data_IF_319487649732
#
_entry.id   IF_319487649732
#
_cell.length_a   1.000
_cell.length_b   1.000
_cell.length_c   1.000
_cell.angle_alpha   90.00
_cell.angle_beta   90.00
_cell.angle_gamma   90.00
#
_symmetry.space_group_name_H-M   'P 1'
#
loop_
_entity.id
_entity.type
_entity.pdbx_description
1 polymer ?
#
# COMPACT_ATOMS: atom_id res chain seq x y z
N UNK A 1 -38.86 -9.05 19.85
CA UNK A 1 -37.74 -8.86 20.10
C UNK A 1 -37.55 -7.83 18.89
N UNK A 2 -37.32 -6.18 19.62
CA UNK A 2 -37.20 -5.13 18.43
C UNK A 2 -35.57 -5.46 18.32
N UNK A 3 -35.01 -5.34 16.95
CA UNK A 3 -33.42 -5.16 16.77
C UNK A 3 -32.93 -3.85 17.29
N UNK A 4 -31.64 -4.19 18.36
CA UNK A 4 -31.19 -2.84 18.60
C UNK A 4 -30.59 -1.70 17.63
N UNK A 5 -31.43 -0.60 17.44
CA UNK A 5 -31.30 0.61 17.22
C UNK A 5 -30.33 1.50 17.37
N UNK A 6 -29.21 1.25 17.66
CA UNK A 6 -27.88 2.05 18.53
C UNK A 6 -26.91 1.58 17.58
N UNK A 7 -26.78 1.09 16.24
CA UNK A 7 -25.86 0.75 15.48
C UNK A 7 -25.78 2.01 14.55
N UNK A 8 -26.43 3.03 14.21
CA UNK A 8 -26.58 3.86 13.03
C UNK A 8 -25.96 5.33 13.19
N UNK A 9 -24.74 5.43 14.17
CA UNK A 9 -23.96 6.39 14.55
C UNK A 9 -22.33 5.72 14.51
N UNK A 10 -22.36 4.18 14.52
CA UNK A 10 -20.75 4.07 14.71
C UNK A 10 -20.67 3.97 12.84
N UNK A 11 -19.06 4.80 12.30
CA UNK A 11 -18.44 4.90 11.29
C UNK A 11 -18.53 3.52 10.61
N UNK A 12 -18.65 3.26 9.52
CA UNK A 12 -19.32 1.51 9.07
C UNK A 12 -17.47 1.39 8.80
N UNK A 13 -17.07 0.41 9.79
CA UNK A 13 -15.63 0.13 9.65
C UNK A 13 -15.70 -1.53 8.63
N UNK A 14 -15.17 -1.11 7.27
CA UNK A 14 -15.09 -2.39 6.47
C UNK A 14 -13.91 -3.10 6.63
N UNK A 15 -13.94 -4.42 6.81
CA UNK A 15 -13.01 -5.95 7.05
C UNK A 15 -13.02 -6.33 5.73
N UNK A 16 -11.40 -6.39 5.71
CA UNK A 16 -11.24 -7.46 4.33
C UNK A 16 -9.98 -8.05 5.11
N UNK A 17 -10.32 -9.19 4.21
CA UNK A 17 -9.10 -10.56 5.25
C UNK A 17 -9.18 -11.24 3.56
N UNK A 18 -8.10 -12.59 3.84
CA UNK A 18 -8.13 -14.04 3.08
C UNK A 18 -7.93 -14.30 4.26
N UNK A 19 -8.57 -16.00 3.48
CA UNK A 19 -8.03 -17.32 4.16
C UNK A 19 -6.51 -17.45 4.00
N UNK A 20 -6.36 -18.19 4.67
CA UNK A 20 -4.96 -19.11 4.67
C UNK A 20 -4.39 -18.99 3.56
N UNK A 21 -5.00 -19.79 2.41
CA UNK A 21 -4.39 -20.41 1.13
C UNK A 21 -4.39 -19.07 -0.09
N UNK A 22 -5.44 -18.49 0.03
CA UNK A 22 -4.99 -17.42 -0.81
C UNK A 22 -3.90 -16.40 -0.10
N UNK A 23 -4.04 -16.46 1.19
CA UNK A 23 -2.50 -15.90 1.78
C UNK A 23 -0.87 -16.12 1.49
N UNK A 24 -1.41 -17.59 1.12
CA UNK A 24 0.05 -17.92 1.06
C UNK A 24 0.13 -17.99 -0.25
N UNK A 25 -0.70 -18.73 -1.20
CA UNK A 25 -0.72 -18.33 -2.80
C UNK A 25 -0.37 -16.47 -3.19
N UNK A 26 -0.67 -15.86 -2.62
CA UNK A 26 -0.75 -14.53 -2.70
C UNK A 26 1.04 -13.96 -2.44
N UNK A 27 1.44 -14.38 -1.05
CA UNK A 27 2.72 -14.46 -0.61
C UNK A 27 3.98 -15.05 -1.76
N UNK A 28 3.29 -16.28 -2.18
CA UNK A 28 4.49 -17.29 -3.15
C UNK A 28 4.98 -15.72 -4.20
N UNK A 29 3.76 -15.48 -4.55
CA UNK A 29 3.55 -14.85 -6.33
C UNK A 29 4.38 -13.92 -6.00
N UNK A 30 4.64 -12.88 -4.47
CA UNK A 30 4.99 -11.89 -3.98
C UNK A 30 4.32 -10.52 -4.33
N UNK A 31 2.93 -11.14 -4.00
CA UNK A 31 1.80 -10.00 -3.87
C UNK A 31 2.15 -8.84 -3.15
N UNK A 32 1.82 -7.53 -3.31
CA UNK A 32 2.52 -6.49 -2.79
C UNK A 32 1.65 -6.36 -1.79
N UNK A 33 -0.22 -6.38 -1.44
CA UNK A 33 -0.43 -6.28 -0.25
C UNK A 33 0.12 -7.41 1.14
N UNK A 34 0.48 -8.19 0.87
CA UNK A 34 0.69 -8.90 2.28
C UNK A 34 2.21 -8.17 2.87
N UNK A 35 2.84 -7.63 1.84
CA UNK A 35 4.13 -7.10 2.08
C UNK A 35 3.91 -5.63 3.30
N UNK A 36 2.90 -4.66 2.25
CA UNK A 36 1.94 -3.68 2.86
C UNK A 36 1.38 -3.95 4.17
N UNK A 37 0.61 -5.20 4.31
CA UNK A 37 -0.28 -5.80 5.89
C UNK A 37 0.86 -5.77 6.62
N UNK A 38 2.17 -6.31 6.66
CA UNK A 38 2.74 -7.10 7.09
C UNK A 38 4.04 -5.17 7.49
N UNK A 39 4.00 -4.28 6.96
CA UNK A 39 4.93 -2.95 7.44
C UNK A 39 3.76 -2.00 7.29
N UNK A 40 2.75 -2.34 8.09
CA UNK A 40 1.91 -1.41 8.17
C UNK A 40 1.99 -0.87 9.87
N UNK A 41 2.18 0.71 9.97
CA UNK A 41 2.38 0.84 11.51
C UNK A 41 1.45 0.44 11.96
N UNK A 42 -0.06 0.33 11.78
CA UNK A 42 -1.43 0.56 12.40
C UNK A 42 -1.65 -0.85 12.50
N UNK A 43 -1.41 -1.76 13.88
CA UNK A 43 -2.28 -3.15 14.27
C UNK A 43 -2.66 -3.18 15.25
N UNK A 44 -4.13 -3.18 14.89
CA UNK A 44 -5.46 -3.61 15.92
C UNK A 44 -5.13 -4.90 16.57
N UNK A 45 -5.08 -5.98 16.00
CA UNK A 45 -4.73 -7.66 16.84
C UNK A 45 -3.43 -7.75 16.01
N UNK A 46 -3.11 -9.13 16.63
CA UNK A 46 -2.17 -10.03 16.05
C UNK A 46 -1.68 -11.55 16.44
N UNK A 47 -1.62 -12.22 16.41
CA UNK A 47 -1.17 -13.75 16.94
C UNK A 47 -0.23 -14.21 17.01
N UNK A 48 0.44 -15.11 17.78
CA UNK A 48 1.51 -16.02 17.44
C UNK A 48 1.81 -16.50 16.09
N UNK A 49 0.71 -17.21 15.39
CA UNK A 49 1.16 -18.07 13.72
C UNK A 49 1.15 -16.42 13.00
N UNK A 50 0.63 -15.05 13.18
CA UNK A 50 1.01 -14.29 12.10
C UNK A 50 2.59 -13.58 12.81
N UNK A 51 2.86 -13.59 13.80
CA UNK A 51 4.46 -13.67 13.62
C UNK A 51 5.35 -14.41 13.72
N UNK A 52 5.17 -15.81 13.13
CA UNK A 52 5.94 -16.68 12.40
C UNK A 52 5.87 -16.55 10.85
N UNK A 53 4.80 -16.12 10.70
CA UNK A 53 4.68 -15.73 8.63
C UNK A 53 5.70 -14.14 8.81
N UNK A 54 4.92 -13.48 9.34
CA UNK A 54 5.73 -12.15 9.42
C UNK A 54 7.05 -12.21 9.22
N UNK A 55 7.98 -13.21 9.92
CA UNK A 55 9.24 -13.85 10.33
C UNK A 55 9.89 -13.91 8.71
N UNK A 56 8.81 -14.77 8.03
CA UNK A 56 9.48 -15.41 6.58
C UNK A 56 9.18 -14.42 5.49
N UNK A 57 7.87 -13.43 5.36
CA UNK A 57 7.53 -12.96 4.41
C UNK A 57 8.61 -12.28 3.74
N UNK A 58 9.55 -11.43 4.41
CA UNK A 58 10.12 -10.76 3.17
C UNK A 58 11.49 -11.66 2.24
N UNK A 59 11.37 -13.14 2.79
CA UNK A 59 12.07 -13.76 1.98
C UNK A 59 11.57 -14.21 0.09
N UNK A 60 9.88 -13.50 0.42
CA UNK A 60 9.19 -14.05 -0.45
C UNK A 60 9.44 -12.55 -1.76
N UNK A 61 9.79 -11.60 -1.22
CA UNK A 61 10.28 -10.37 -2.24
C UNK A 61 10.51 -10.39 -3.36
N UNK A 62 10.09 -10.76 -4.40
CA UNK A 62 10.38 -10.62 -5.80
C UNK A 62 10.54 -9.01 -6.60
N UNK A 63 11.43 -8.56 -6.46
CA UNK A 63 11.62 -6.67 -6.95
C UNK A 63 10.78 -7.01 -8.63
N UNK A 64 10.80 -7.54 -9.21
CA UNK A 64 10.31 -7.98 -10.77
C UNK A 64 8.60 -7.14 -10.55
N UNK A 65 8.28 -8.66 -9.95
CA UNK A 65 6.94 -8.55 -9.33
C UNK A 65 6.59 -7.09 -8.76
N UNK A 66 7.05 -6.32 -7.85
CA UNK A 66 6.48 -5.49 -7.08
C UNK A 66 6.99 -4.33 -8.09
N UNK A 67 7.97 -4.17 -9.13
CA UNK A 67 7.93 -3.17 -9.94
C UNK A 67 6.64 -3.22 -11.15
N UNK A 68 6.72 -4.90 -11.47
CA UNK A 68 5.19 -4.82 -12.33
C UNK A 68 4.29 -3.69 -12.10
N UNK A 69 3.71 -4.28 -10.70
CA UNK A 69 2.51 -4.22 -9.76
C UNK A 69 2.00 -2.23 -9.83
N UNK A 70 3.47 -1.99 -8.85
CA UNK A 70 3.36 -0.44 -8.42
C UNK A 70 3.25 0.46 -9.96
N UNK A 71 4.45 -0.13 -10.43
CA UNK A 71 4.14 0.79 -12.05
C UNK A 71 2.54 0.62 -12.96
N UNK A 72 2.33 -0.86 -12.77
CA UNK A 72 0.64 -0.73 -13.14
C UNK A 72 -0.07 0.11 -12.82
N UNK A 73 0.05 0.18 -11.61
CA UNK A 73 -0.77 0.57 -10.67
C UNK A 73 -0.51 2.40 -10.80
N UNK A 74 0.39 2.73 -11.03
CA UNK A 74 0.48 4.03 -11.16
C UNK A 74 0.17 4.94 -12.67
N UNK A 75 0.22 3.76 -13.86
CA UNK A 75 -0.23 3.86 -15.57
C UNK A 75 -1.81 3.71 -15.03
N UNK A 76 -2.73 3.16 -14.72
CA UNK A 76 -3.89 3.29 -14.50
C UNK A 76 -4.28 4.07 -13.81
N UNK A 77 -3.76 4.51 -12.15
CA UNK A 77 -4.25 5.78 -11.46
C UNK A 77 -4.33 6.97 -12.54
N UNK A 78 -3.27 7.35 -12.95
CA UNK A 78 -2.51 8.09 -14.23
C UNK A 78 -3.34 8.74 -15.25
N UNK A 79 -3.87 7.15 -16.04
CA UNK A 79 -4.84 7.77 -16.97
C UNK A 79 -6.86 7.48 -16.19
N UNK A 80 -6.65 7.05 -15.31
CA UNK A 80 -8.03 7.04 -14.46
C UNK A 80 -8.47 8.22 -13.89
N UNK A 81 -7.73 9.43 -13.37
CA UNK A 81 -7.54 10.48 -12.43
C UNK A 81 -7.04 11.68 -12.79
N UNK A 82 -5.78 11.43 -13.70
CA UNK A 82 -5.07 13.29 -13.80
C UNK A 82 -5.13 13.19 -15.26
N UNK A 83 -6.06 12.72 -16.32
CA UNK A 83 -6.15 13.15 -17.69
C UNK A 83 -7.24 14.36 -17.58
N UNK A 84 -8.39 14.66 -16.73
CA UNK A 84 -9.46 15.67 -16.85
C UNK A 84 -8.97 16.97 -16.33
N UNK A 85 -9.94 18.05 -16.43
CA UNK A 85 -9.46 19.38 -16.23
C UNK A 85 -9.95 19.38 -14.70
N UNK A 86 -10.56 18.71 -14.18
CA UNK A 86 -10.25 18.84 -12.63
C UNK A 86 -9.80 17.56 -11.69
N UNK A 87 -9.02 17.65 -11.07
CA UNK A 87 -8.66 16.29 -10.52
C UNK A 87 -8.50 17.04 -9.31
N UNK A 88 -8.74 15.95 -8.36
CA UNK A 88 -8.94 15.91 -7.11
C UNK A 88 -7.61 15.74 -5.90
N UNK A 89 -7.43 16.54 -5.36
CA UNK A 89 -5.57 16.70 -4.81
C UNK A 89 -5.31 15.30 -4.09
N UNK A 90 -6.01 14.46 -3.58
CA UNK A 90 -5.74 13.40 -3.50
C UNK A 90 -4.99 12.21 -4.12
N UNK A 91 -5.65 12.14 -5.87
CA UNK A 91 -5.36 11.54 -6.82
C UNK A 91 -4.14 11.55 -7.35
N UNK A 92 -3.32 12.64 -7.17
CA UNK A 92 -1.95 12.64 -7.27
C UNK A 92 -0.85 11.63 -6.57
N UNK A 93 -1.80 11.29 -5.12
CA UNK A 93 -1.02 11.05 -4.68
C UNK A 93 -1.14 9.65 -4.67
N UNK A 94 -2.32 8.78 -5.17
CA UNK A 94 -2.41 7.49 -5.98
C UNK A 94 -1.31 7.33 -7.58
N UNK A 95 -0.74 8.45 -7.64
CA UNK A 95 0.28 8.30 -8.86
C UNK A 95 1.23 8.23 -8.43
N UNK A 96 1.66 9.31 -7.38
CA UNK A 96 2.90 9.23 -7.07
C UNK A 96 3.87 8.13 -5.88
N UNK A 97 2.40 7.72 -5.19
CA UNK A 97 3.19 6.79 -3.74
C UNK A 97 3.54 5.59 -4.63
N UNK A 98 3.18 4.91 -5.71
CA UNK A 98 3.08 3.72 -6.56
C UNK A 98 4.68 3.71 -7.42
N UNK A 99 4.75 5.19 -8.23
CA UNK A 99 6.22 6.20 -8.56
C UNK A 99 7.17 5.71 -7.37
N UNK A 100 7.19 6.36 -6.18
CA UNK A 100 8.13 6.06 -5.23
C UNK A 100 8.71 4.78 -4.80
N UNK A 101 7.34 4.05 -4.82
CA UNK A 101 7.73 2.40 -4.74
C UNK A 101 8.26 1.94 -5.14
N UNK A 102 8.09 2.49 -7.24
CA UNK A 102 9.49 1.89 -7.83
C UNK A 102 10.55 2.12 -7.47
N UNK A 103 10.58 3.29 -7.03
CA UNK A 103 12.44 3.97 -7.05
C UNK A 103 12.95 3.26 -5.79
N UNK A 104 11.97 3.28 -4.89
CA UNK A 104 12.64 2.40 -3.55
C UNK A 104 12.91 1.10 -3.77
N UNK A 105 12.01 0.42 -4.53
CA UNK A 105 12.61 -1.39 -5.05
C UNK A 105 13.78 -1.12 -5.62
N UNK A 106 13.92 -0.07 -6.71
CA UNK A 106 15.10 -0.19 -7.69
C UNK A 106 16.87 0.13 -6.63
N UNK A 107 16.61 1.06 -5.79
CA UNK A 107 17.62 1.67 -4.86
C UNK A 107 17.59 0.77 -3.65
N UNK A 108 16.36 0.55 -2.90
CA UNK A 108 16.58 -0.69 -1.63
C UNK A 108 16.42 -2.17 -2.01
N UNK A 109 16.24 -2.52 -2.88
CA UNK A 109 15.45 -3.65 -3.36
C UNK A 109 15.23 -4.58 -2.31
N UNK A 110 14.31 -3.92 -1.55
CA UNK A 110 13.39 -4.34 -0.23
C UNK A 110 11.71 -4.26 -0.68
N UNK A 111 10.79 -4.62 0.04
CA UNK A 111 9.23 -4.09 -0.41
C UNK A 111 9.26 -2.42 0.26
N UNK A 112 8.54 -1.87 -0.40
CA UNK A 112 8.37 -0.50 0.01
C UNK A 112 7.74 -0.29 1.08
N UNK A 113 7.64 1.13 1.77
CA UNK A 113 7.20 1.53 3.34
C UNK A 113 6.00 1.65 2.82
N UNK A 114 4.50 1.34 4.09
CA UNK A 114 3.64 2.21 3.96
C UNK A 114 3.36 3.31 3.60
N UNK A 115 4.06 4.44 4.74
CA UNK A 115 3.94 5.57 5.17
C UNK A 115 4.70 6.14 3.68
N UNK A 116 3.59 7.27 3.41
CA UNK A 116 4.26 7.98 2.48
C UNK A 116 5.26 9.03 2.59
N UNK A 117 5.46 9.59 3.62
CA UNK A 117 6.32 10.91 4.39
C UNK A 117 7.81 9.59 3.67
N UNK A 118 7.95 8.52 4.80
CA UNK A 118 8.96 7.67 4.51
C UNK A 118 9.14 7.29 2.72
N UNK A 119 8.29 7.52 1.96
CA UNK A 119 9.12 6.99 0.62
C UNK A 119 9.17 7.97 0.21
N UNK A 120 8.40 9.88 0.55
CA UNK A 120 9.08 10.43 -0.20
C UNK A 120 10.19 11.14 0.46
N UNK A 121 10.36 11.02 1.98
CA UNK A 121 11.92 11.50 2.13
C UNK A 121 13.00 10.44 1.87
N UNK A 122 13.03 9.54 1.56
CA UNK A 122 13.67 8.91 1.06
C UNK A 122 13.99 8.67 -0.95
N UNK A 123 13.01 8.83 -1.40
CA UNK A 123 12.89 8.77 -2.95
C UNK A 123 12.74 10.20 -4.09
N UNK A 124 11.84 11.12 -3.24
CA UNK A 124 11.16 12.30 -4.16
C UNK A 124 12.57 13.20 -4.19
N UNK A 125 12.55 13.76 -5.94
CA UNK A 125 13.66 14.30 -5.94
C UNK A 125 13.36 15.84 -4.88
N UNK A 126 14.31 16.45 -4.50
CA UNK A 126 14.37 17.64 -3.74
C UNK A 126 13.81 18.71 -4.56
N UNK A 127 13.90 19.11 -5.75
CA UNK A 127 13.09 19.96 -7.01
C UNK A 127 11.50 20.00 -6.46
N UNK A 128 11.18 18.66 -6.53
CA UNK A 128 9.41 18.10 -6.08
C UNK A 128 8.89 18.46 -4.89
N UNK A 129 9.69 18.59 -3.75
CA UNK A 129 9.30 18.48 -2.54
C UNK A 129 8.25 19.65 -2.33
N UNK A 130 8.41 20.95 -2.73
CA UNK A 130 7.66 22.06 -2.60
C UNK A 130 6.12 21.71 -2.74
N UNK A 131 6.44 21.09 -4.24
CA UNK A 131 5.21 20.87 -4.91
C UNK A 131 4.34 19.89 -4.23
N UNK A 132 4.81 18.85 -3.93
CA UNK A 132 4.40 18.10 -2.92
C UNK A 132 3.88 18.12 -1.58
N UNK A 133 4.49 18.95 -0.76
CA UNK A 133 4.38 19.84 0.94
C UNK A 133 2.90 20.85 0.45
N UNK A 134 2.72 21.20 -1.00
CA UNK A 134 1.83 22.38 -0.69
C UNK A 134 0.51 21.66 -1.38
N UNK A 135 0.40 20.15 -1.45
CA UNK A 135 -0.88 19.60 -2.04
C UNK A 135 -1.39 18.96 -0.61
#
# INVERSE_FOLDING_TARGET
MKPCETVSQLSTVAINGWDLQKALRLLHSSNPTLFEWNNSPIVYKTTPEWAEISSIIGHFFQKKAGLYHYLSTAKKNYREYLKGDMVKLKKYFYVLRPILACRWILEKQTPPPMLFSTLAEACLDEALVPAVTDL
#
